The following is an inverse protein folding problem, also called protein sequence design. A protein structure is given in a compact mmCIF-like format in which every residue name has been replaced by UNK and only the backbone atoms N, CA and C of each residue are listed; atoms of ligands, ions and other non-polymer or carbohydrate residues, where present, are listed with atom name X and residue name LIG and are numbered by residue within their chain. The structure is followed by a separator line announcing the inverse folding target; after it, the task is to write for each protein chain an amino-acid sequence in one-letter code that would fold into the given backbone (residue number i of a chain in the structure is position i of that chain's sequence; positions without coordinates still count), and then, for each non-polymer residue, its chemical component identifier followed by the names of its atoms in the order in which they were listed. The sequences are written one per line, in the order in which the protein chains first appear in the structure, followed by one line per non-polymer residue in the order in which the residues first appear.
data_IF_279576020894
#
_entry.id   IF_279576020894
#
_cell.length_a   1.000
_cell.length_b   1.000
_cell.length_c   1.000
_cell.angle_alpha   90.00
_cell.angle_beta   90.00
_cell.angle_gamma   90.00
#
_symmetry.space_group_name_H-M   'P 1'
#
loop_
_entity.id
_entity.type
_entity.pdbx_description
1 polymer ?
#
# COMPACT_ATOMS: atom_id res chain seq x y z
N UNK A 1 -27.25 -3.80 -26.12
CA UNK A 1 -26.97 -4.99 -25.19
C UNK A 1 -26.66 -4.37 -24.26
N UNK A 2 -26.87 -5.46 -22.84
CA UNK A 2 -26.81 -4.67 -21.67
C UNK A 2 -25.01 -5.30 -21.38
N UNK A 3 -24.01 -4.35 -21.15
CA UNK A 3 -22.64 -4.75 -20.83
C UNK A 3 -22.93 -4.71 -19.21
N UNK A 4 -22.17 -6.03 -19.23
CA UNK A 4 -21.73 -6.96 -17.85
C UNK A 4 -20.46 -6.84 -17.56
N UNK A 5 -20.14 -6.49 -16.59
CA UNK A 5 -18.32 -6.09 -16.19
C UNK A 5 -18.14 -7.53 -14.86
N UNK A 6 -17.38 -8.47 -14.93
CA UNK A 6 -17.33 -9.19 -13.76
C UNK A 6 -15.52 -9.19 -12.95
N UNK A 7 -15.74 -8.42 -11.52
CA UNK A 7 -14.47 -8.48 -10.79
C UNK A 7 -13.84 -9.16 -10.30
N UNK A 8 -12.74 -10.15 -10.16
CA UNK A 8 -12.71 -11.29 -9.15
C UNK A 8 -11.68 -10.57 -7.77
N UNK A 9 -12.65 -10.52 -6.67
CA UNK A 9 -11.55 -10.28 -5.16
C UNK A 9 -12.33 -8.88 -5.00
N UNK A 10 -12.77 -8.55 -3.86
CA UNK A 10 -13.10 -7.35 -3.04
C UNK A 10 -11.91 -6.83 -2.17
N UNK A 11 -11.11 -6.92 -2.72
CA UNK A 11 -9.91 -6.22 -2.03
C UNK A 11 -9.68 -4.67 -2.44
N UNK A 12 -8.79 -3.89 -2.22
CA UNK A 12 -8.94 -2.23 -2.86
C UNK A 12 -8.56 -2.13 -4.20
N UNK A 13 -7.78 -3.06 -4.75
CA UNK A 13 -7.67 -3.26 -6.18
C UNK A 13 -8.94 -3.61 -6.80
N UNK A 14 -9.96 -4.58 -6.41
CA UNK A 14 -11.12 -4.97 -6.76
C UNK A 14 -12.15 -3.48 -6.94
N UNK A 15 -12.27 -3.26 -5.32
CA UNK A 15 -13.34 -2.27 -5.34
C UNK A 15 -13.12 -1.14 -5.89
N UNK A 16 -11.64 -0.39 -6.61
CA UNK A 16 -11.37 0.60 -7.21
C UNK A 16 -11.69 -0.01 -8.57
N UNK A 17 -11.59 -1.09 -9.21
CA UNK A 17 -11.82 -1.23 -10.20
C UNK A 17 -13.28 -1.63 -10.45
N UNK A 18 -13.90 -2.08 -10.15
CA UNK A 18 -15.87 -2.04 -9.45
C UNK A 18 -16.19 -0.52 -9.98
N UNK A 19 -15.89 0.38 -9.03
CA UNK A 19 -15.67 1.85 -9.02
C UNK A 19 -15.87 2.52 -10.54
N UNK A 20 -14.67 2.36 -11.55
CA UNK A 20 -14.76 2.81 -12.53
C UNK A 20 -14.96 2.20 -13.41
N UNK A 21 -15.50 0.97 -13.52
CA UNK A 21 -16.37 -0.03 -14.03
C UNK A 21 -17.85 0.29 -14.41
N UNK A 22 -18.20 0.71 -13.51
CA UNK A 22 -19.63 1.12 -12.56
C UNK A 22 -20.17 2.56 -14.04
N UNK A 23 -18.86 3.28 -13.94
CA UNK A 23 -19.24 4.48 -15.38
C UNK A 23 -19.60 4.10 -16.57
N UNK A 24 -19.26 2.36 -16.75
CA UNK A 24 -18.96 2.28 -18.38
C UNK A 24 -20.05 1.16 -18.65
N UNK A 25 -20.34 0.01 -17.57
CA UNK A 25 -20.83 -1.66 -17.57
C UNK A 25 -22.29 -0.68 -17.37
N UNK A 26 -23.58 -1.69 -17.59
CA UNK A 26 -24.62 -1.42 -16.73
C UNK A 26 -24.96 -2.23 -16.13
N UNK A 27 -24.43 -3.30 -15.82
CA UNK A 27 -23.86 -4.47 -14.81
C UNK A 27 -22.64 -4.27 -14.02
N UNK A 28 -21.97 -4.40 -13.03
CA UNK A 28 -20.96 -4.75 -12.38
C UNK A 28 -21.14 -5.71 -11.23
N UNK A 29 -20.67 -6.82 -11.04
CA UNK A 29 -20.52 -8.24 -10.54
C UNK A 29 -19.13 -8.17 -9.86
N UNK A 30 -19.11 -7.67 -8.66
CA UNK A 30 -17.79 -8.32 -7.71
C UNK A 30 -18.16 -9.38 -7.40
N UNK A 31 -17.02 -10.63 -7.13
CA UNK A 31 -17.09 -12.11 -6.60
C UNK A 31 -15.86 -11.87 -5.42
N UNK A 32 -16.39 -12.17 -4.45
CA UNK A 32 -15.55 -12.22 -3.46
C UNK A 32 -15.91 -14.24 -2.72
N UNK A 33 -14.46 -14.82 -2.25
CA UNK A 33 -14.82 -15.42 -1.59
C UNK A 33 -14.91 -15.75 -0.22
N UNK A 34 -14.71 -14.64 0.37
CA UNK A 34 -14.26 -14.22 2.07
C UNK A 34 -16.37 -14.20 2.20
N UNK A 35 -16.84 -14.30 3.07
CA UNK A 35 -17.93 -13.21 3.91
C UNK A 35 -17.54 -11.98 4.45
N UNK A 36 -17.81 -11.01 4.11
CA UNK A 36 -17.37 -9.49 4.46
C UNK A 36 -18.33 -9.03 5.32
N UNK A 37 -17.67 -8.98 6.99
CA UNK A 37 -18.64 -8.65 7.90
C UNK A 37 -18.05 -7.34 8.34
N UNK A 38 -18.20 -6.04 8.49
CA UNK A 38 -18.20 -4.51 8.21
C UNK A 38 -16.57 -4.46 8.33
N UNK A 39 -16.14 -3.93 9.19
CA UNK A 39 -14.36 -3.79 9.28
C UNK A 39 -13.73 -4.43 9.72
N UNK A 40 -14.12 -5.77 9.70
CA UNK A 40 -13.03 -6.90 10.77
C UNK A 40 -12.11 -7.75 9.75
N UNK A 41 -11.33 -7.94 9.98
CA UNK A 41 -10.30 -8.58 9.19
C UNK A 41 -10.69 -10.45 8.87
N UNK A 42 -10.10 -10.35 7.47
CA UNK A 42 -11.52 -11.66 6.51
C UNK A 42 -9.85 -12.46 6.39
N UNK A 43 -9.78 -13.90 6.23
CA UNK A 43 -9.05 -15.03 5.70
C UNK A 43 -8.72 -14.61 4.48
N UNK A 44 -9.33 -14.25 3.99
CA UNK A 44 -8.40 -13.80 2.14
C UNK A 44 -7.74 -12.95 2.23
N UNK A 45 -7.70 -12.21 3.38
CA UNK A 45 -6.50 -10.91 3.03
C UNK A 45 -5.98 -11.13 4.90
N UNK A 46 -4.78 -12.01 4.87
CA UNK A 46 -4.56 -11.96 6.30
C UNK A 46 -3.63 -10.90 6.76
N UNK A 47 -2.62 -10.40 5.74
CA UNK A 47 -2.00 -8.81 5.68
C UNK A 47 -2.92 -8.10 6.86
N UNK A 48 -4.06 -8.21 6.63
CA UNK A 48 -4.87 -6.52 6.72
C UNK A 48 -4.69 -6.51 8.75
N UNK A 49 -4.46 -7.57 9.20
CA UNK A 49 -4.22 -7.68 10.36
C UNK A 49 -2.55 -6.78 10.99
N UNK A 50 -2.24 -6.35 9.87
CA UNK A 50 -0.73 -5.64 9.43
C UNK A 50 -1.17 -4.06 9.49
N UNK A 51 0.46 -3.07 9.69
CA UNK A 51 0.24 -1.53 9.30
C UNK A 51 -0.05 -1.95 7.96
N UNK A 52 -0.94 -1.21 7.61
CA UNK A 52 -1.05 -0.67 6.35
C UNK A 52 -1.03 1.00 6.12
N UNK A 53 0.06 2.01 5.22
CA UNK A 53 0.19 3.24 5.10
C UNK A 53 -0.91 3.31 4.00
N UNK A 54 -1.69 4.05 3.89
CA UNK A 54 -1.98 4.64 2.52
C UNK A 54 -1.59 5.72 2.56
N UNK A 55 -0.78 5.86 1.76
CA UNK A 55 0.07 7.09 1.11
C UNK A 55 -1.16 7.88 0.41
N UNK A 56 -0.05 9.64 0.58
CA UNK A 56 -1.28 10.66 0.08
C UNK A 56 -1.53 10.71 -1.58
N UNK A 57 -0.37 10.00 -2.26
CA UNK A 57 -1.28 9.53 -3.32
C UNK A 57 -2.03 8.85 -3.34
N UNK A 58 -2.11 7.79 -3.17
CA UNK A 58 -3.55 6.89 -3.08
C UNK A 58 -4.82 7.64 -2.19
N UNK A 59 -4.45 8.52 -1.34
CA UNK A 59 -5.86 8.94 -0.75
C UNK A 59 -6.28 10.23 -1.64
N UNK A 60 -5.39 10.73 -2.40
CA UNK A 60 -5.87 11.84 -3.28
C UNK A 60 -6.57 10.96 -4.58
N UNK A 61 -6.45 10.08 -4.95
CA UNK A 61 -6.90 9.19 -5.97
C UNK A 61 -8.66 8.26 -5.74
N UNK A 62 -8.15 8.21 -3.89
CA UNK A 62 -9.30 7.55 -3.28
C UNK A 62 -10.71 8.51 -3.36
N UNK A 63 -10.09 10.01 -2.99
CA UNK A 63 -11.28 11.02 -2.75
C UNK A 63 -11.57 11.52 -4.20
N UNK A 64 -10.94 11.18 -4.98
CA UNK A 64 -11.20 11.64 -6.73
C UNK A 64 -12.22 10.66 -7.00
N UNK A 65 -11.92 9.34 -6.83
CA UNK A 65 -13.06 8.35 -7.32
C UNK A 65 -14.35 7.45 -5.96
N UNK A 66 -14.44 8.39 -5.30
CA UNK A 66 -15.38 8.51 -4.11
C UNK A 66 -15.32 9.64 -3.33
N UNK A 67 -15.63 10.39 -3.79
CA UNK A 67 -16.04 12.29 -2.66
C UNK A 67 -16.58 12.18 -1.45
N UNK A 68 -15.26 12.36 -0.80
CA UNK A 68 -15.80 12.71 0.80
C UNK A 68 -15.51 11.38 1.04
N UNK A 69 -14.95 10.34 0.83
CA UNK A 69 -14.46 8.87 1.69
C UNK A 69 -13.53 9.43 2.51
N UNK A 70 -12.34 10.65 2.88
CA UNK A 70 -11.93 10.87 3.54
C UNK A 70 -12.80 11.48 5.12
N UNK A 71 -13.81 12.11 4.82
CA UNK A 71 -15.01 12.25 5.58
C UNK A 71 -15.67 11.31 6.51
N UNK A 72 -15.98 10.42 5.62
CA UNK A 72 -16.45 9.36 6.00
C UNK A 72 -16.12 8.13 7.00
N UNK A 73 -14.68 8.27 6.56
CA UNK A 73 -13.16 7.11 7.36
C UNK A 73 -13.18 8.08 8.68
N UNK A 74 -13.09 9.56 8.57
CA UNK A 74 -13.31 10.25 10.04
C UNK A 74 -14.07 10.03 10.66
N UNK A 75 -15.00 10.12 10.36
CA UNK A 75 -16.65 9.91 10.94
C UNK A 75 -16.74 8.61 11.53
N UNK A 76 -15.92 7.48 11.33
CA UNK A 76 -15.74 6.31 11.58
C UNK A 76 -13.83 6.33 12.77
N UNK A 77 -13.55 7.50 13.11
CA UNK A 77 -12.72 7.74 14.57
C UNK A 77 -11.45 7.51 13.79
N UNK A 78 -11.20 6.78 12.30
CA UNK A 78 -9.84 7.61 11.55
C UNK A 78 -9.30 8.55 11.87
N UNK A 79 -7.96 8.91 12.43
CA UNK A 79 -7.94 10.15 12.29
C UNK A 79 -6.98 10.81 10.97
N UNK A 80 -6.70 11.79 10.84
CA UNK A 80 -5.75 12.23 9.99
C UNK A 80 -4.28 12.92 9.88
N UNK A 81 -3.42 12.93 9.62
CA UNK A 81 -2.15 13.98 9.89
C UNK A 81 -1.53 14.26 8.61
N UNK A 82 -0.71 14.93 9.20
CA UNK A 82 0.28 16.11 8.01
C UNK A 82 1.42 14.94 8.12
N UNK A 83 2.12 15.23 6.99
CA UNK A 83 2.94 13.33 6.86
C UNK A 83 4.15 13.77 7.44
N UNK A 84 4.99 14.93 7.69
CA UNK A 84 6.34 15.12 8.48
C UNK A 84 6.34 15.59 10.18
N UNK A 85 4.95 16.69 9.99
CA UNK A 85 4.79 17.50 10.85
C UNK A 85 3.46 17.03 11.82
N UNK A 86 3.01 15.86 11.55
CA UNK A 86 2.17 15.04 12.49
C UNK A 86 2.75 13.45 12.61
N UNK A 87 3.56 13.03 12.11
CA UNK A 87 4.63 12.11 12.27
C UNK A 87 6.04 12.22 11.94
N UNK A 88 6.26 10.87 12.51
CA UNK A 88 8.05 10.76 12.53
C UNK A 88 8.66 9.69 11.68
N UNK A 89 9.20 10.38 10.77
CA UNK A 89 9.88 9.46 9.28
C UNK A 89 11.65 9.28 10.18
N UNK A 90 11.79 8.24 10.03
CA UNK A 90 13.54 7.58 10.38
C UNK A 90 13.56 7.05 8.79
N UNK A 91 14.31 7.66 7.80
CA UNK A 91 15.18 7.22 7.08
C UNK A 91 17.00 6.93 7.37
N UNK A 92 16.80 5.48 6.93
CA UNK A 92 18.63 4.78 7.36
C UNK A 92 18.91 5.76 8.60
N UNK A 93 17.75 5.63 9.55
CA UNK A 93 18.32 5.66 11.06
C UNK A 93 18.11 6.95 11.13
N UNK A 94 17.53 7.90 10.62
CA UNK A 94 18.15 9.48 10.85
C UNK A 94 17.01 10.10 10.54
N UNK A 95 16.07 10.50 11.75
CA UNK A 95 14.82 11.11 11.48
C UNK A 95 15.14 12.45 10.54
N UNK A 96 13.89 11.89 9.23
CA UNK A 96 13.66 13.86 8.26
C UNK A 96 13.15 14.86 9.37
N UNK A 97 13.96 15.64 9.02
CA UNK A 97 13.42 17.36 8.94
C UNK A 97 11.80 17.56 8.76
N UNK A 98 11.65 17.92 10.20
CA UNK A 98 10.23 18.84 10.33
C UNK A 98 10.10 19.47 9.26
N UNK A 99 8.71 19.64 8.58
CA UNK A 99 8.49 20.91 7.67
C UNK A 99 7.05 20.38 7.23
N UNK A 100 6.22 21.37 6.15
CA UNK A 100 4.96 21.12 6.25
C UNK A 100 5.52 20.66 4.68
N UNK A 101 4.60 19.25 4.40
CA UNK A 101 4.73 18.46 3.06
C UNK A 101 3.69 19.27 2.14
N UNK A 102 2.49 19.85 2.84
CA UNK A 102 1.43 19.94 2.40
C UNK A 102 0.12 18.62 1.57
N UNK A 103 1.04 17.51 2.20
CA UNK A 103 0.20 16.09 2.36
C UNK A 103 -0.57 15.45 3.44
N UNK A 104 -1.77 14.92 3.76
CA UNK A 104 -2.30 14.87 4.71
C UNK A 104 -2.97 13.26 4.22
N UNK A 105 -2.44 12.42 4.93
CA UNK A 105 -2.99 10.91 5.37
C UNK A 105 -3.72 10.21 6.06
N UNK A 106 -4.34 9.51 5.88
CA UNK A 106 -5.77 9.02 6.89
C UNK A 106 -4.85 7.72 6.95
N UNK A 107 -5.00 7.82 8.75
CA UNK A 107 -4.12 6.47 9.78
C UNK A 107 -5.60 6.25 9.80
N UNK A 108 -6.15 5.02 8.55
CA UNK A 108 -7.01 3.66 9.14
C UNK A 108 -6.28 2.77 9.04
N UNK A 109 -7.51 1.88 9.53
CA UNK A 109 -6.87 0.30 9.60
C UNK A 109 -7.45 -0.13 7.76
N UNK A 110 -6.75 -1.61 7.30
CA UNK A 110 -7.05 -1.70 6.20
C UNK A 110 -8.83 -2.13 6.02
N UNK A 111 -9.02 -2.95 7.52
CA UNK A 111 -10.31 -3.08 6.88
C UNK A 111 -11.55 -2.37 7.07
N UNK A 112 -11.36 -1.24 8.14
CA UNK A 112 -12.07 0.14 7.35
C UNK A 112 -12.11 0.56 6.61
N UNK A 113 -10.91 0.89 6.29
CA UNK A 113 -10.53 1.59 4.58
C UNK A 113 -11.20 0.64 3.52
N UNK A 114 -11.11 -0.24 3.66
CA UNK A 114 -11.78 -1.63 2.42
C UNK A 114 -13.40 -1.43 3.23
N UNK A 115 -13.58 -1.59 4.36
CA UNK A 115 -15.25 -0.88 4.71
C UNK A 115 -15.61 0.10 3.87
N UNK A 116 -15.59 1.03 4.29
CA UNK A 116 -15.85 2.42 3.74
C UNK A 116 -16.18 2.50 2.02
N UNK A 117 -14.75 1.91 1.53
CA UNK A 117 -14.88 2.01 -0.07
C UNK A 117 -16.35 1.13 -0.35
N UNK A 118 -16.03 0.14 0.08
CA UNK A 118 -17.30 -1.10 -0.09
C UNK A 118 -19.27 -0.39 0.25
N UNK A 119 -18.96 0.01 1.20
CA UNK A 119 -20.25 0.63 1.87
C UNK A 119 -20.55 1.40 0.69
N UNK A 120 -19.50 2.77 0.12
CA UNK A 120 -20.15 3.06 -0.92
C UNK A 120 -20.31 2.60 -2.37
N UNK A 121 -19.89 1.68 -2.64
CA UNK A 121 -19.41 0.50 -3.92
C UNK A 121 -21.12 0.34 -3.95
N UNK A 122 -21.25 -0.41 -2.58
CA UNK A 122 -22.76 -1.29 -2.87
C UNK A 122 -23.81 -0.42 -2.98
N UNK A 123 -23.75 0.99 -2.72
CA UNK A 123 -25.13 1.88 -2.54
C UNK A 123 -25.00 2.10 -3.94
N UNK A 124 -24.17 1.97 -5.24
CA UNK A 124 -24.72 2.25 -6.68
C UNK A 124 -25.14 0.92 -6.79
N UNK A 125 -26.02 1.37 -7.76
CA UNK A 125 -27.73 0.48 -8.36
C UNK A 125 -27.10 -1.13 -9.11
N UNK A 126 -25.96 0.11 -9.97
CA UNK A 126 -25.50 -1.42 -10.90
C UNK A 126 -24.32 -1.80 -10.62
N UNK A 127 -24.12 -2.26 -9.08
CA UNK A 127 -23.05 -2.85 -8.29
C UNK A 127 -23.96 -3.91 -7.54
N UNK A 128 -23.48 -5.38 -8.03
CA UNK A 128 -23.45 -6.79 -7.17
C UNK A 128 -22.59 -7.31 -6.40
N UNK A 129 -22.15 -7.32 -5.75
CA UNK A 129 -21.31 -7.88 -4.80
C UNK A 129 -21.89 -9.27 -4.08
N UNK A 130 -21.68 -10.30 -4.51
CA UNK A 130 -21.22 -12.03 -4.41
C UNK A 130 -20.29 -12.30 -3.46
N UNK A 131 -20.57 -12.41 -2.17
CA UNK A 131 -19.65 -13.25 -1.04
C UNK A 131 -20.00 -14.53 -0.72
N UNK A 132 -18.87 -14.95 -0.45
CA UNK A 132 -19.19 -16.32 -0.50
C UNK A 132 -18.61 -17.32 -1.76
N UNK A 133 -18.53 -16.82 -2.81
CA UNK A 133 -18.56 -16.71 -4.14
C UNK A 133 -16.96 -16.81 -4.81
N UNK A 134 -16.61 -18.31 -5.46
CA UNK A 134 -15.42 -18.87 -5.67
C UNK A 134 -15.45 -18.62 -7.29
N UNK A 135 -14.69 -17.89 -8.05
CA UNK A 135 -14.19 -18.45 -9.23
C UNK A 135 -13.19 -19.26 -9.38
N UNK A 136 -13.69 -20.60 -9.98
CA UNK A 136 -12.33 -21.33 -10.56
C UNK A 136 -11.93 -21.62 -11.75
N UNK A 137 -12.45 -21.01 -12.64
CA UNK A 137 -11.50 -20.95 -13.95
C UNK A 137 -12.35 -20.05 -14.80
N UNK A 138 -12.03 -19.90 -15.96
CA UNK A 138 -12.49 -18.79 -17.29
C UNK A 138 -13.36 -20.15 -17.79
N UNK A 139 -14.31 -19.64 -19.01
CA UNK A 139 -15.42 -20.50 -19.89
C UNK A 139 -15.19 -19.77 -21.19
N UNK A 140 -15.28 -20.54 -22.42
CA UNK A 140 -15.36 -19.61 -23.63
C UNK A 140 -16.98 -20.16 -24.01
N UNK A 141 -17.39 -19.19 -25.07
CA UNK A 141 -18.56 -19.91 -26.07
C UNK A 141 -18.66 -20.86 -27.19
N UNK A 142 -17.27 -21.84 -27.23
CA UNK A 142 -16.97 -21.96 -28.66
C UNK A 142 -16.11 -21.56 -29.84
N UNK A 143 -15.45 -20.07 -29.31
CA UNK A 143 -15.24 -19.32 -29.86
C UNK A 143 -14.07 -19.13 -29.73
N UNK A 144 -12.75 -19.79 -30.87
CA UNK A 144 -11.29 -19.92 -30.18
C UNK A 144 -11.15 -18.44 -29.98
N UNK A 145 -9.72 -18.61 -29.04
CA UNK A 145 -9.63 -16.83 -28.50
C UNK A 145 -10.61 -15.75 -27.63
N UNK A 146 -11.61 -16.57 -27.19
CA UNK A 146 -12.77 -15.52 -27.02
C UNK A 146 -13.39 -16.21 -25.31
N UNK A 147 -12.81 -15.42 -23.88
CA UNK A 147 -13.08 -15.81 -22.74
C UNK A 147 -14.95 -15.50 -22.75
N UNK A 148 -15.55 -15.88 -22.38
CA UNK A 148 -17.49 -16.04 -22.47
C UNK A 148 -17.61 -15.46 -21.05
N UNK A 149 -16.61 -15.62 -19.83
CA UNK A 149 -17.16 -15.47 -18.65
C UNK A 149 -16.66 -16.52 -17.63
N UNK A 150 -17.08 -16.09 -16.13
CA UNK A 150 -16.01 -17.48 -15.25
C UNK A 150 -16.85 -18.02 -14.92
N UNK A 151 -16.34 -19.61 -14.71
CA UNK A 151 -16.63 -20.32 -14.08
C UNK A 151 -16.80 -20.51 -11.97
N UNK A 152 -17.57 -20.30 -11.94
CA UNK A 152 -17.67 -20.15 -10.68
C UNK A 152 -17.96 -21.99 -9.86
N UNK A 153 -17.25 -22.22 -8.78
CA UNK A 153 -17.61 -23.39 -7.70
C UNK A 153 -19.16 -23.21 -7.05
N UNK A 154 -19.88 -24.43 -7.59
CA UNK A 154 -21.11 -24.97 -6.97
C UNK A 154 -21.17 -25.56 -5.93
N UNK A 155 -22.15 -26.27 -5.44
CA UNK A 155 -22.41 -27.41 -4.30
C UNK A 155 -23.43 -27.59 -5.42
N UNK A 156 -24.39 -27.23 -5.94
CA UNK A 156 -24.90 -28.10 -7.11
C UNK A 156 -24.41 -29.01 -8.07
N UNK A 157 -25.00 -29.90 -8.51
CA UNK A 157 -24.68 -30.52 -10.03
C UNK A 157 -24.35 -29.64 -10.72
N UNK A 158 -22.93 -29.75 -11.26
CA UNK A 158 -22.23 -28.93 -12.30
C UNK A 158 -21.80 -27.28 -12.20
N UNK A 159 -20.99 -26.93 -12.93
CA UNK A 159 -20.72 -25.69 -13.10
C UNK A 159 -21.36 -24.52 -13.16
N UNK A 160 -21.40 -23.44 -12.30
CA UNK A 160 -22.40 -22.82 -12.81
C UNK A 160 -21.11 -21.40 -13.09
N UNK A 161 -21.83 -20.92 -14.67
CA UNK A 161 -21.63 -20.03 -15.52
C UNK A 161 -22.13 -18.72 -15.56
N UNK A 162 -21.31 -17.69 -15.08
CA UNK A 162 -21.32 -16.09 -15.50
C UNK A 162 -20.75 -15.77 -16.48
N UNK A 163 -21.79 -15.42 -18.01
CA UNK A 163 -21.08 -14.88 -18.52
C UNK A 163 -20.71 -12.71 -18.29
N UNK A 164 -20.04 -12.53 -18.71
CA UNK A 164 -18.97 -11.45 -19.13
C UNK A 164 -18.33 -10.61 -20.15
N UNK A 165 -18.72 -9.40 -20.28
CA UNK A 165 -18.24 -8.50 -21.97
C UNK A 165 -16.67 -8.11 -21.13
N UNK A 166 -16.21 -7.73 -19.58
CA UNK A 166 -14.81 -7.78 -19.42
C UNK A 166 -14.80 -8.50 -17.72
N UNK A 167 -13.73 -9.24 -17.52
CA UNK A 167 -12.91 -9.93 -16.02
C UNK A 167 -12.10 -9.17 -15.86
N UNK A 168 -12.06 -8.88 -14.68
CA UNK A 168 -11.01 -8.32 -13.95
C UNK A 168 -10.61 -8.91 -13.08
N UNK A 169 -9.32 -9.42 -13.22
CA UNK A 169 -8.79 -10.58 -11.88
C UNK A 169 -8.06 -9.40 -11.24
N UNK A 170 -8.61 -9.57 -9.75
CA UNK A 170 -7.98 -8.42 -8.33
C UNK A 170 -7.81 -9.40 -7.21
N UNK A 171 -7.22 -10.86 -7.93
CA UNK A 171 -7.41 -11.57 -6.50
C UNK A 171 -6.17 -11.83 -5.75
N UNK A 172 -5.29 -10.91 -6.11
CA UNK A 172 -4.06 -10.73 -5.21
C UNK A 172 -3.18 -11.53 -5.64
N UNK A 173 -2.21 -11.75 -4.71
CA UNK A 173 -0.96 -12.71 -5.13
C UNK A 173 -0.92 -13.92 -5.44
N UNK A 174 -1.98 -14.61 -5.07
CA UNK A 174 -2.59 -16.18 -4.88
C UNK A 174 -3.53 -16.03 -6.59
N UNK A 175 -3.62 -15.20 -7.00
CA UNK A 175 -4.19 -15.32 -8.80
C UNK A 175 -3.89 -16.19 -9.45
N UNK A 176 -4.80 -16.79 -10.62
CA UNK A 176 -4.55 -18.13 -10.78
C UNK A 176 -4.45 -17.99 -12.80
N UNK A 177 -4.97 -16.64 -12.73
CA UNK A 177 -4.55 -15.70 -14.01
C UNK A 177 -3.82 -16.79 -15.17
N UNK A 178 -2.71 -16.71 -14.85
CA UNK A 178 -2.17 -17.45 -16.17
C UNK A 178 -2.15 -18.73 -16.07
N UNK A 179 -2.81 -19.59 -15.07
CA UNK A 179 -3.01 -20.75 -15.36
C UNK A 179 -4.48 -21.18 -16.09
N UNK A 180 -5.44 -20.20 -15.51
CA UNK A 180 -6.77 -20.09 -16.72
C UNK A 180 -6.24 -19.85 -17.95
N UNK A 181 -5.82 -18.56 -17.84
CA UNK A 181 -5.35 -18.36 -19.34
C UNK A 181 -4.65 -19.00 -20.18
N UNK A 182 -3.57 -20.35 -19.84
CA UNK A 182 -3.21 -21.02 -20.32
C UNK A 182 -3.87 -22.73 -20.80
N UNK A 183 -5.18 -22.85 -19.96
CA UNK A 183 -6.02 -23.44 -20.01
C UNK A 183 -7.26 -22.90 -20.84
N UNK A 184 -6.86 -21.60 -21.47
CA UNK A 184 -7.63 -21.19 -22.84
C UNK A 184 -7.13 -21.23 -23.42
N UNK A 185 -5.72 -21.67 -23.92
CA UNK A 185 -5.01 -21.32 -25.11
C UNK A 185 -4.09 -20.49 -25.37
N UNK A 186 -4.11 -19.32 -24.29
CA UNK A 186 -3.45 -18.33 -24.33
C UNK A 186 -2.12 -18.41 -23.26
N UNK A 187 -1.16 -17.60 -24.22
CA UNK A 187 0.34 -17.64 -23.74
C UNK A 187 0.37 -17.45 -22.10
N UNK A 188 1.77 -18.17 -21.40
CA UNK A 188 1.77 -17.72 -19.79
C UNK A 188 2.71 -16.50 -19.80
N UNK A 189 2.10 -15.63 -18.68
CA UNK A 189 2.81 -14.65 -18.54
C UNK A 189 4.07 -14.57 -18.07
N UNK A 190 5.68 -14.10 -18.59
CA UNK A 190 6.63 -14.52 -18.21
C UNK A 190 6.59 -13.80 -15.88
N UNK A 191 6.86 -14.52 -15.55
CA UNK A 191 7.21 -13.46 -14.12
C UNK A 191 8.96 -13.03 -13.59
N UNK A 192 8.61 -12.50 -13.26
CA UNK A 192 10.19 -11.85 -12.33
C UNK A 192 10.01 -12.03 -10.41
N UNK A 193 10.92 -12.02 -9.88
CA UNK A 193 10.62 -12.02 -8.76
C UNK A 193 11.78 -11.74 -7.86
N UNK A 194 11.69 -11.21 -7.00
CA UNK A 194 12.89 -10.86 -6.19
C UNK A 194 12.30 -11.41 -4.34
N UNK A 195 13.19 -12.39 -4.55
CA UNK A 195 13.19 -12.94 -2.58
C UNK A 195 13.60 -11.95 -1.53
N UNK A 196 13.39 -11.50 -0.62
CA UNK A 196 13.52 -10.92 0.43
C UNK A 196 13.00 -11.56 1.81
N UNK A 197 12.25 -12.69 1.93
CA UNK A 197 12.52 -13.25 3.13
C UNK A 197 12.03 -12.55 4.46
N UNK A 198 11.16 -11.79 3.90
CA UNK A 198 10.61 -10.38 5.23
C UNK A 198 9.44 -11.50 6.46
N UNK A 199 9.40 -10.79 7.34
CA UNK A 199 8.63 -11.32 8.11
C UNK A 199 8.18 -9.96 9.04
N UNK A 200 6.95 -9.77 9.89
CA UNK A 200 6.63 -9.08 10.19
C UNK A 200 5.82 -9.73 11.50
N UNK A 201 6.19 -8.89 12.94
CA UNK A 201 4.51 -8.94 13.21
C UNK A 201 4.00 -7.67 13.92
N UNK A 202 2.46 -7.73 14.41
CA UNK A 202 1.80 -6.47 14.60
C UNK A 202 1.19 -6.73 15.57
N UNK A 203 0.94 -5.86 16.49
CA UNK A 203 -0.24 -5.47 17.64
C UNK A 203 -0.20 -4.34 17.81
N UNK A 204 -1.42 -4.31 18.36
CA UNK A 204 -2.44 -3.00 19.02
C UNK A 204 -2.08 -3.11 20.19
N UNK A 205 -2.18 -1.52 20.22
CA UNK A 205 -2.10 -0.71 22.05
C UNK A 205 -3.26 0.35 22.11
N UNK A 206 -3.61 0.67 23.35
CA UNK A 206 -4.34 1.70 23.61
C UNK A 206 -3.85 3.00 23.46
N UNK A 207 -4.00 4.10 22.68
CA UNK A 207 -3.54 5.25 22.51
C UNK A 207 -3.99 5.99 23.66
N UNK A 208 -2.99 6.93 24.02
CA UNK A 208 -3.46 8.11 25.03
C UNK A 208 -2.49 9.38 24.12
N UNK A 209 -2.96 10.60 24.30
CA UNK A 209 -2.93 11.83 23.54
C UNK A 209 -1.32 12.45 24.12
N UNK A 210 -0.80 11.75 24.98
CA UNK A 210 0.32 12.36 25.45
C UNK A 210 1.42 11.53 25.08
N UNK A 211 1.23 9.81 24.28
CA UNK A 211 2.62 9.49 23.36
C UNK A 211 3.06 10.39 22.53
N UNK A 212 4.05 9.94 21.94
CA UNK A 212 5.19 10.45 20.87
C UNK A 212 5.12 11.71 20.57
N UNK A 213 4.91 12.63 21.88
CA UNK A 213 4.39 14.47 21.68
C UNK A 213 3.34 14.66 20.76
N UNK A 214 2.33 14.17 20.84
CA UNK A 214 0.86 14.20 20.36
C UNK A 214 0.92 14.10 18.61
N UNK A 215 2.49 13.56 18.10
CA UNK A 215 2.73 12.46 16.57
C UNK A 215 1.58 11.31 16.63
N UNK A 216 0.60 11.33 15.63
CA UNK A 216 0.00 10.70 15.02
C UNK A 216 0.64 9.18 14.93
N UNK A 217 1.73 9.15 14.20
CA UNK A 217 2.75 8.04 13.32
C UNK A 217 4.07 8.36 13.93
N UNK A 218 4.61 6.91 13.05
CA UNK A 218 6.05 7.16 13.44
C UNK A 218 6.03 5.25 12.69
N UNK A 219 7.65 5.71 11.38
CA UNK A 219 7.98 4.92 10.59
C UNK A 219 9.14 4.72 10.55
N UNK A 220 10.00 3.79 11.08
CA UNK A 220 11.37 3.77 11.28
C UNK A 220 11.80 2.48 9.95
N UNK A 221 11.94 2.91 8.96
CA UNK A 221 12.56 1.74 7.97
C UNK A 221 13.78 0.99 8.45
N UNK A 222 13.97 -0.38 7.49
CA UNK A 222 15.06 -1.02 7.78
C UNK A 222 16.47 -1.11 7.56
N UNK A 223 16.60 0.03 7.12
CA UNK A 223 18.35 0.69 6.83
C UNK A 223 18.34 1.30 8.11
N UNK A 224 19.28 1.34 8.45
CA UNK A 224 20.62 0.66 7.98
C UNK A 224 20.95 -0.49 7.99
N UNK A 225 20.47 -1.33 8.78
CA UNK A 225 20.15 -3.04 9.56
C UNK A 225 19.31 -3.32 8.57
N UNK A 226 18.08 -4.59 9.24
CA UNK A 226 17.79 -5.47 8.87
C UNK A 226 16.04 -5.01 9.81
N UNK A 227 16.03 -4.59 10.78
CA UNK A 227 14.82 -4.28 11.48
C UNK A 227 14.11 -3.28 11.00
N UNK A 228 12.86 -2.65 11.57
CA UNK A 228 12.29 -1.31 11.20
C UNK A 228 10.76 -1.63 11.39
N UNK A 229 9.89 -0.80 11.55
CA UNK A 229 8.87 -0.29 12.24
C UNK A 229 7.69 0.23 11.50
N UNK A 230 6.14 0.44 12.04
CA UNK A 230 5.85 1.41 12.36
C UNK A 230 4.53 1.87 13.21
N UNK A 231 4.40 2.65 13.61
CA UNK A 231 3.25 2.67 15.04
C UNK A 231 2.42 3.81 13.88
N UNK A 232 0.85 3.72 13.83
CA UNK A 232 -0.18 4.75 13.73
C UNK A 232 -1.13 4.38 14.85
N UNK A 233 -1.74 5.58 14.92
CA UNK A 233 -2.96 6.45 15.65
C UNK A 233 -3.97 5.80 14.14
N UNK A 234 -4.62 4.64 14.80
CA UNK A 234 -6.37 4.25 13.94
C UNK A 234 -7.33 4.42 15.04
N UNK A 235 -8.50 4.40 14.09
CA UNK A 235 -9.83 4.23 14.63
C UNK A 235 -10.26 3.55 15.92
N UNK A 236 -11.03 3.83 16.64
CA UNK A 236 -11.03 3.23 18.22
C UNK A 236 -9.86 3.46 19.18
N UNK A 237 -9.26 4.27 18.72
CA UNK A 237 -8.22 5.18 20.39
C UNK A 237 -7.10 4.13 20.41
N UNK A 238 -6.43 3.55 19.27
CA UNK A 238 -5.59 2.65 19.13
C UNK A 238 -4.41 2.96 18.62
N UNK A 239 -2.96 2.29 19.05
CA UNK A 239 -1.95 2.42 18.07
C UNK A 239 -1.91 0.89 17.77
N UNK A 240 -1.78 0.96 16.26
CA UNK A 240 -1.40 -0.09 15.13
C UNK A 240 -0.40 -0.46 15.05
N UNK A 241 0.94 -0.91 15.80
CA UNK A 241 1.77 -1.42 15.67
C UNK A 241 2.52 -2.49 15.35
N UNK A 242 3.87 -2.55 14.17
CA UNK A 242 4.54 -3.49 13.30
C UNK A 242 5.62 -3.55 12.97
N UNK A 243 6.30 -4.33 13.87
CA UNK A 243 7.76 -4.61 13.45
C UNK A 243 8.32 -5.77 12.46
N UNK A 244 9.02 -5.15 11.53
CA UNK A 244 9.82 -5.97 10.58
C UNK A 244 11.15 -6.22 10.24
N UNK A 245 11.27 -7.53 9.69
CA UNK A 245 12.84 -7.61 10.03
C UNK A 245 13.14 -8.54 8.47
N UNK A 246 14.00 -7.79 7.98
CA UNK A 246 14.19 -8.47 6.29
C UNK A 246 15.36 -9.79 6.27
N UNK A 247 15.30 -10.69 5.44
CA UNK A 247 15.91 -11.77 5.72
C UNK A 247 16.47 -12.67 6.25
N UNK A 248 14.95 -13.06 7.14
CA UNK A 248 14.98 -13.71 7.87
C UNK A 248 14.89 -13.63 9.41
N UNK A 249 15.47 -11.91 9.75
CA UNK A 249 15.66 -11.36 11.00
C UNK A 249 14.04 -11.15 11.52
N UNK A 250 13.02 -12.48 11.92
CA UNK A 250 11.63 -11.91 11.68
C UNK A 250 11.28 -11.73 13.53
N UNK A 251 10.62 -10.81 13.47
CA UNK A 251 10.09 -10.26 14.82
C UNK A 251 9.54 -11.35 15.64
N UNK A 252 9.88 -11.85 17.00
CA UNK A 252 9.19 -12.76 17.69
C UNK A 252 7.39 -12.49 17.90
N UNK A 253 7.00 -13.34 18.66
CA UNK A 253 5.34 -13.29 18.55
C UNK A 253 4.77 -13.11 20.30
N UNK A 254 5.88 -13.57 20.72
CA UNK A 254 5.86 -13.53 22.68
C UNK A 254 6.27 -12.05 22.71
N UNK A 255 5.07 -11.40 24.06
CA UNK A 255 5.47 -10.73 24.42
C UNK A 255 6.58 -9.94 25.08
N UNK A 256 7.41 -10.80 25.85
CA UNK A 256 8.61 -9.63 25.74
C UNK A 256 9.62 -10.26 24.36
N UNK A 257 9.27 -10.84 23.75
CA UNK A 257 10.53 -10.91 22.55
C UNK A 257 9.81 -9.74 21.27
N UNK A 258 8.70 -9.57 21.29
CA UNK A 258 8.26 -8.31 20.41
C UNK A 258 8.98 -6.67 21.14
N UNK A 259 9.06 -6.67 22.25
CA UNK A 259 9.29 -5.20 23.22
C UNK A 259 10.90 -5.54 22.78
N UNK A 260 12.01 -6.84 22.83
CA UNK A 260 12.86 -6.36 23.38
C UNK A 260 13.57 -6.60 21.46
N UNK A 261 13.22 -6.63 20.79
CA UNK A 261 12.52 -6.32 19.02
C UNK A 261 12.79 -4.80 18.80
N UNK A 262 11.50 -4.92 19.22
CA UNK A 262 11.62 -3.49 19.36
C UNK A 262 12.47 -2.48 19.62
N UNK A 263 13.35 -2.54 20.98
CA UNK A 263 14.58 -1.77 21.67
C UNK A 263 15.62 -1.97 20.46
N UNK A 264 15.69 -2.82 19.69
CA UNK A 264 17.30 -2.92 18.40
C UNK A 264 16.59 -2.05 17.55
N UNK A 265 15.76 -1.74 17.13
CA UNK A 265 15.05 -0.58 16.27
C UNK A 265 15.79 0.53 16.13
N UNK A 266 16.70 0.93 14.74
CA UNK A 266 17.56 2.28 14.64
C UNK A 266 16.69 3.24 15.52
N UNK A 267 15.76 3.51 15.89
CA UNK A 267 15.27 4.62 16.45
C UNK A 267 14.59 3.96 17.68
N UNK A 268 14.29 5.02 19.33
CA UNK A 268 13.82 4.53 19.98
C UNK A 268 12.39 4.31 20.06
N UNK A 269 11.61 5.20 19.04
CA UNK A 269 9.93 6.18 19.46
C UNK A 269 8.92 4.86 19.59
N UNK A 270 9.07 3.59 18.72
CA UNK A 270 8.44 2.59 19.06
C UNK A 270 8.19 1.85 20.15
N UNK A 271 9.68 1.71 20.52
CA UNK A 271 9.84 0.70 22.28
C UNK A 271 9.43 1.68 22.98
N UNK A 272 9.55 2.46 23.13
CA UNK A 272 8.63 3.76 24.74
C UNK A 272 8.01 3.96 23.96
N UNK A 273 6.86 3.56 23.44
CA UNK A 273 5.76 3.89 22.75
C UNK A 273 5.07 2.46 23.57
N UNK A 274 5.70 1.64 23.34
CA UNK A 274 5.03 0.18 23.78
C UNK A 274 5.08 -0.33 25.07
N UNK A 275 6.45 0.26 25.53
CA UNK A 275 6.40 -0.08 26.76
C UNK A 275 5.62 0.52 27.70
N UNK A 276 4.86 1.71 27.79
CA UNK A 276 4.09 2.49 28.02
C UNK A 276 2.34 2.20 27.63
N UNK A 277 2.26 1.26 27.32
CA UNK A 277 1.41 1.29 26.22
C UNK A 277 0.29 -0.25 26.66
N UNK A 278 -0.70 0.14 26.69
CA UNK A 278 -1.51 -0.87 27.70
C UNK A 278 -1.57 -1.81 26.01
N UNK A 279 -0.86 -3.27 26.15
CA UNK A 279 -1.51 -4.39 24.58
C UNK A 279 -3.09 -4.59 25.11
N UNK A 280 -3.59 -4.91 23.73
CA UNK A 280 -4.77 -4.81 23.63
C UNK A 280 -5.34 -6.65 22.94
N UNK A 281 -3.96 -6.81 22.26
CA UNK A 281 -4.12 -8.41 21.46
C UNK A 281 -2.66 -8.89 21.25
N UNK A 282 -2.53 -10.23 21.61
CA UNK A 282 -1.16 -10.75 21.38
C UNK A 282 -0.76 -10.63 19.79
N UNK A 283 0.88 -10.38 19.90
CA UNK A 283 1.77 -10.36 18.37
C UNK A 283 1.01 -11.35 17.55
N UNK A 284 0.51 -11.01 16.31
CA UNK A 284 0.12 -11.57 15.20
C UNK A 284 1.29 -11.08 14.04
N UNK A 285 1.75 -12.62 13.25
CA UNK A 285 3.03 -13.00 12.17
C UNK A 285 2.34 -12.88 11.32
N UNK A 286 3.38 -12.50 10.56
CA UNK A 286 2.71 -12.82 9.02
C UNK A 286 4.41 -12.65 8.26
N UNK A 287 4.36 -13.53 7.05
CA UNK A 287 5.75 -13.63 6.34
C UNK A 287 5.39 -13.37 4.96
N UNK A 288 6.05 -12.90 4.25
CA UNK A 288 6.27 -12.29 2.64
C UNK A 288 7.75 -12.85 2.24
N UNK A 289 7.34 -14.20 1.41
CA UNK A 289 9.01 -14.60 0.65
C UNK A 289 9.56 -13.69 -0.12
N UNK A 290 9.10 -12.66 -1.33
CA UNK A 290 9.59 -12.12 -1.81
C UNK A 290 8.49 -11.04 -3.26
N UNK A 291 9.00 -10.09 -3.99
CA UNK A 291 7.85 -9.55 -4.49
C UNK A 291 8.11 -10.43 -5.99
N UNK A 292 7.10 -9.68 -6.39
CA UNK A 292 6.72 -10.31 -7.78
C UNK A 292 5.95 -9.64 -8.69
N UNK A 293 6.27 -9.77 -10.07
CA UNK A 293 5.37 -8.84 -10.55
C UNK A 293 5.83 -9.84 -12.13
N UNK A 294 4.55 -9.82 -12.91
CA UNK A 294 3.84 -10.56 -13.66
C UNK A 294 3.76 -9.72 -15.40
N UNK A 295 4.51 -10.36 -16.32
CA UNK A 295 4.29 -9.09 -17.22
C UNK A 295 3.51 -9.70 -18.27
N UNK A 296 1.94 -9.68 -17.78
CA UNK A 296 1.04 -9.82 -18.67
C UNK A 296 0.84 -8.66 -20.17
N UNK A 297 1.91 -7.41 -20.01
CA UNK A 297 2.23 -6.41 -21.42
C UNK A 297 2.93 -7.07 -22.16
N UNK A 298 3.17 -7.90 -22.19
CA UNK A 298 4.67 -8.35 -22.81
C UNK A 298 3.57 -10.16 -23.59
N UNK A 299 2.26 -10.24 -23.85
CA UNK A 299 1.99 -11.52 -24.17
C UNK A 299 1.84 -11.01 -25.48
N UNK A 300 1.94 -11.92 -26.33
CA UNK A 300 1.87 -11.60 -27.96
C UNK A 300 0.65 -11.36 -28.45
N UNK A 301 -0.39 -11.88 -27.67
CA UNK A 301 -2.07 -12.12 -28.08
C UNK A 301 -2.67 -11.51 -26.27
N UNK A 302 -3.33 -10.87 -25.99
CA UNK A 302 -4.15 -10.55 -25.00
C UNK A 302 -5.71 -11.27 -25.44
N UNK A 303 -6.49 -11.60 -24.21
CA UNK A 303 -7.73 -11.80 -24.48
C UNK A 303 -8.15 -10.46 -24.29
N UNK A 304 -9.32 -10.20 -25.24
CA UNK A 304 -9.98 -8.97 -25.32
C UNK A 304 -11.01 -8.54 -24.37
N UNK A 305 -11.27 -9.74 -23.44
CA UNK A 305 -12.29 -9.71 -22.07
C UNK A 305 -11.69 -10.39 -20.86
N UNK A 306 -10.54 -9.95 -20.85
CA UNK A 306 -9.63 -10.57 -19.23
C UNK A 306 -8.85 -9.68 -19.28
N UNK A 307 -8.19 -8.91 -18.18
CA UNK A 307 -7.34 -8.48 -17.53
C UNK A 307 -6.84 -8.61 -15.98
N UNK A 308 -5.91 -8.12 -16.17
CA UNK A 308 -5.37 -8.21 -14.58
C UNK A 308 -4.67 -7.19 -13.84
N UNK A 309 -5.24 -7.02 -12.45
CA UNK A 309 -4.87 -5.66 -11.71
C UNK A 309 -4.77 -5.66 -10.44
N UNK A 310 -3.79 -5.18 -9.72
CA UNK A 310 -3.05 -4.86 -8.43
C UNK A 310 -2.45 -5.77 -8.10
N UNK A 311 -2.38 -6.65 -6.73
CA UNK A 311 -1.25 -7.51 -6.94
C UNK A 311 -1.08 -9.03 -7.24
N UNK A 312 -2.43 -8.86 -8.27
CA UNK A 312 -2.30 -10.25 -9.15
C UNK A 312 -1.09 -9.79 -10.55
N UNK A 313 -1.50 -8.63 -10.59
CA UNK A 313 -0.15 -7.95 -11.56
C UNK A 313 1.25 -8.19 -11.35
N UNK A 314 1.26 -6.65 -10.12
CA UNK A 314 2.48 -6.94 -9.52
C UNK A 314 2.62 -6.92 -7.88
N UNK A 315 3.01 -7.54 -7.32
CA UNK A 315 3.08 -7.59 -5.87
C UNK A 315 4.68 -6.86 -5.50
N UNK A 316 4.51 -5.99 -4.19
CA UNK A 316 5.78 -5.88 -3.90
C UNK A 316 6.03 -5.36 -2.20
N UNK A 317 7.48 -5.80 -1.86
CA UNK A 317 7.77 -5.53 -0.39
C UNK A 317 7.06 -4.44 0.38
N UNK A 318 5.96 -5.23 1.08
CA UNK A 318 4.97 -4.43 2.17
C UNK A 318 5.60 -3.30 2.53
N UNK A 319 6.78 -3.13 3.07
CA UNK A 319 7.97 -2.21 3.94
C UNK A 319 7.53 -0.88 3.20
N UNK A 320 7.39 -0.41 1.89
CA UNK A 320 7.24 0.88 1.05
C UNK A 320 5.94 0.98 1.23
N UNK A 321 4.58 -0.10 1.54
CA UNK A 321 3.77 0.73 1.56
C UNK A 321 3.04 1.09 -0.28
N UNK A 322 3.73 0.31 -0.60
CA UNK A 322 3.14 1.52 -2.36
C UNK A 322 2.10 0.46 -2.89
N UNK A 323 1.54 -0.62 -2.46
CA UNK A 323 0.46 -1.51 -3.23
C UNK A 323 -0.87 -0.74 -2.73
N UNK A 324 -1.41 -0.02 -2.41
CA UNK A 324 -2.58 0.53 -2.09
C UNK A 324 -2.53 1.44 -3.49
N UNK A 325 -1.52 2.35 -3.65
CA UNK A 325 -1.62 3.54 -4.10
C UNK A 325 -1.29 3.12 -5.95
N UNK A 326 -0.51 2.29 -6.10
CA UNK A 326 -0.51 1.56 -6.94
C UNK A 326 -1.67 1.07 -7.42
N UNK A 327 -2.47 0.31 -7.12
CA UNK A 327 -3.75 -0.09 -7.39
C UNK A 327 -4.67 0.52 -7.88
N UNK A 328 -4.97 2.09 -7.16
CA UNK A 328 -5.67 3.15 -7.03
C UNK A 328 -5.12 3.87 -8.31
N UNK A 329 -3.97 4.28 -8.97
CA UNK A 329 -3.27 4.29 -9.55
C UNK A 329 -3.61 3.66 -11.32
N UNK A 330 -3.72 2.52 -11.13
CA UNK A 330 -4.28 1.84 -11.80
C UNK A 330 -5.83 1.79 -12.36
N UNK A 331 -6.63 1.48 -11.74
CA UNK A 331 -7.78 1.80 -11.55
C UNK A 331 -8.01 3.74 -12.44
N UNK A 332 -7.27 4.26 -12.03
CA UNK A 332 -7.65 5.84 -12.99
C UNK A 332 -7.05 5.29 -14.70
N UNK A 333 -5.94 4.31 -14.36
CA UNK A 333 -5.21 4.00 -15.94
C UNK A 333 -6.51 3.60 -16.67
N UNK A 334 -7.15 2.03 -16.09
CA UNK A 334 -8.45 1.81 -16.48
C UNK A 334 -10.13 2.58 -16.31
N UNK A 335 -9.94 3.52 -15.82
CA UNK A 335 -10.93 4.43 -16.03
C UNK A 335 -10.40 5.10 -17.28
N UNK A 336 -9.54 5.79 -17.78
CA UNK A 336 -8.78 6.25 -18.79
C UNK A 336 -9.16 5.56 -20.31
N UNK A 337 -8.81 4.00 -19.87
CA UNK A 337 -8.43 3.51 -20.97
C UNK A 337 -10.35 3.25 -21.46
N UNK A 338 -11.52 2.72 -20.14
CA UNK A 338 -12.30 2.37 -20.61
C UNK A 338 -13.37 4.07 -21.41
N UNK A 339 -12.89 5.19 -20.94
CA UNK A 339 -13.26 6.65 -21.53
C UNK A 339 -12.72 6.38 -23.21
N UNK A 340 -12.32 5.54 -23.49
CA UNK A 340 -11.83 5.98 -25.15
C UNK A 340 -12.68 4.70 -25.97
N UNK A 341 -13.64 3.79 -24.84
CA UNK A 341 -14.42 2.58 -25.56
C UNK A 341 -14.10 1.69 -24.99
N UNK A 342 -14.84 0.46 -24.91
CA UNK A 342 -14.73 -0.56 -24.62
C UNK A 342 -14.41 -1.74 -25.07
N UNK A 343 -13.75 -1.40 -26.76
CA UNK A 343 -13.29 -2.78 -27.43
C UNK A 343 -11.57 -2.49 -27.14
N UNK A 344 -10.67 -3.69 -26.99
CA UNK A 344 -9.35 -3.93 -26.94
C UNK A 344 -8.98 -2.89 -25.40
N UNK A 345 -9.54 -2.62 -24.30
CA UNK A 345 -9.94 -2.76 -23.13
C UNK A 345 -8.29 -3.05 -22.41
N UNK A 346 -8.28 -4.37 -22.38
CA UNK A 346 -6.75 -4.90 -21.48
C UNK A 346 -5.33 -4.99 -22.61
N UNK A 347 -5.22 -4.48 -23.89
CA UNK A 347 -4.33 -4.23 -24.52
C UNK A 347 -3.81 -2.55 -24.15
N UNK A 348 -4.91 -1.64 -24.28
CA UNK A 348 -4.72 -0.28 -23.14
C UNK A 348 -4.78 -0.52 -22.18
N UNK A 349 -5.05 -0.64 -21.31
CA UNK A 349 -4.63 -0.96 -19.73
C UNK A 349 -3.33 -1.22 -19.88
N UNK A 350 -2.51 -2.41 -20.07
CA UNK A 350 -1.53 -2.56 -20.00
C UNK A 350 -0.19 -1.72 -20.66
N UNK A 351 -0.07 -1.21 -21.56
CA UNK A 351 0.30 -0.13 -22.04
C UNK A 351 0.78 1.25 -21.21
N UNK A 352 -0.77 1.08 -20.69
CA UNK A 352 -0.87 2.73 -19.15
C UNK A 352 -0.35 2.47 -18.11
N UNK A 353 -0.95 1.36 -17.69
CA UNK A 353 -0.27 1.13 -16.45
C UNK A 353 1.06 0.32 -16.08
N UNK A 354 2.03 -0.54 -17.50
CA UNK A 354 2.97 -0.74 -17.05
C UNK A 354 4.45 0.56 -16.76
N UNK A 355 3.97 1.99 -17.01
CA UNK A 355 5.30 2.68 -17.10
C UNK A 355 4.63 3.00 -15.36
N UNK A 356 3.91 3.04 -14.83
CA UNK A 356 3.10 3.24 -13.23
C UNK A 356 4.16 2.29 -12.48
N UNK A 357 3.87 0.89 -12.79
CA UNK A 357 4.24 -0.73 -12.33
C UNK A 357 6.05 -0.07 -12.54
N UNK A 358 6.35 -0.35 -13.46
CA UNK A 358 7.87 0.39 -13.85
C UNK A 358 8.39 1.01 -12.78
N UNK A 359 8.00 2.23 -12.58
CA UNK A 359 8.36 2.91 -11.59
C UNK A 359 8.33 2.78 -9.51
N UNK A 360 7.54 1.93 -9.68
CA UNK A 360 7.29 1.42 -8.27
C UNK A 360 8.08 0.08 -8.14
N UNK A 361 8.12 -0.54 -9.23
CA UNK A 361 8.86 -1.90 -9.29
C UNK A 361 10.43 -1.59 -9.04
N UNK A 362 11.09 -0.74 -10.20
CA UNK A 362 12.38 -0.29 -10.21
C UNK A 362 12.64 0.43 -8.39
N UNK A 363 11.49 1.08 -7.48
CA UNK A 363 11.98 1.67 -6.70
C UNK A 363 12.03 0.79 -5.40
N UNK A 364 10.85 -0.05 -5.54
CA UNK A 364 10.58 -1.24 -4.47
C UNK A 364 12.23 -1.96 -4.32
N UNK A 365 12.35 -2.36 -5.97
CA UNK A 365 13.44 -3.55 -5.86
C UNK A 365 14.96 -3.34 -5.74
N UNK A 366 15.15 -1.52 -6.20
CA UNK A 366 16.77 -1.07 -6.20
C UNK A 366 16.49 -0.85 -4.63
N UNK A 367 15.77 -0.74 -3.51
CA UNK A 367 16.16 -0.57 -1.94
C UNK A 367 16.30 -1.63 -1.27
N UNK A 368 15.19 -3.01 -1.91
CA UNK A 368 15.99 -4.44 -1.50
C UNK A 368 17.16 -4.64 -1.93
N UNK A 369 17.48 -3.95 -2.79
CA UNK A 369 18.97 -4.55 -3.73
C UNK A 369 20.07 -4.28 -2.59
N UNK A 370 19.80 -3.26 -2.05
CA UNK A 370 20.69 -2.45 -0.89
C UNK A 370 21.28 -3.57 0.19
N UNK A 371 20.42 -4.08 0.31
CA UNK A 371 20.90 -5.26 1.07
C UNK A 371 21.27 -6.67 0.65
N UNK A 372 22.63 -6.51 1.36
CA UNK A 372 24.03 -8.00 0.72
C UNK A 372 23.26 -9.04 0.73
N UNK A 373 22.31 -9.60 1.45
CA UNK A 373 21.61 -11.04 1.08
C UNK A 373 20.68 -10.87 0.29
N UNK A 374 19.97 -10.12 -0.53
CA UNK A 374 19.17 -10.30 -1.54
C UNK A 374 19.37 -10.49 -3.10
N UNK A 375 19.05 -11.79 -3.16
CA UNK A 375 19.71 -12.01 -4.13
C UNK A 375 19.33 -11.57 -6.07
N UNK A 376 19.85 -11.16 -6.51
CA UNK A 376 19.14 -10.32 -7.79
C UNK A 376 20.58 -9.44 -8.48
N UNK A 377 20.86 -8.89 -9.72
CA UNK A 377 21.42 -8.19 -10.59
C UNK A 377 21.48 -6.92 -10.14
N UNK A 378 22.87 -6.87 -9.74
CA UNK A 378 22.88 -5.25 -8.91
C UNK A 378 23.78 -4.54 -10.10
N UNK A 379 22.92 -3.88 -10.91
CA UNK A 379 23.25 -3.00 -11.79
C UNK A 379 24.13 -1.67 -11.39
N UNK A 380 25.39 -1.15 -12.29
CA UNK A 380 26.17 -0.01 -11.74
C UNK A 380 25.03 0.69 -11.70
N UNK A 381 23.50 1.07 -12.51
CA UNK A 381 22.42 2.76 -12.46
C UNK A 381 21.84 1.86 -10.95
N UNK A 382 21.47 0.63 -10.51
CA UNK A 382 21.29 0.22 -9.17
C UNK A 382 22.13 0.77 -8.16
N UNK A 383 23.54 0.75 -8.19
CA UNK A 383 24.29 1.10 -7.46
C UNK A 383 24.36 2.81 -7.06
N UNK A 384 24.29 3.28 -8.24
CA UNK A 384 24.49 4.93 -8.44
C UNK A 384 23.35 5.56 -7.61
N UNK A 385 22.22 4.77 -7.99
CA UNK A 385 21.02 5.41 -7.45
C UNK A 385 21.08 4.89 -5.89
N UNK A 386 21.03 3.83 -5.45
CA UNK A 386 21.32 3.60 -4.10
C UNK A 386 22.18 4.21 -3.04
N UNK A 387 23.33 4.53 -3.83
CA UNK A 387 23.93 5.63 -3.35
C UNK A 387 23.36 7.41 -3.47
N UNK A 388 23.20 7.60 -4.53
CA UNK A 388 22.20 8.83 -4.10
C UNK A 388 20.69 9.04 -3.19
N UNK A 389 20.36 7.65 -3.00
CA UNK A 389 19.28 7.79 -2.17
C UNK A 389 19.57 8.30 -0.97
N UNK A 390 20.76 7.12 -0.74
CA UNK A 390 21.04 7.18 0.67
C UNK A 390 21.73 9.02 1.21
N UNK A 391 22.29 9.59 0.30
CA UNK A 391 22.65 10.95 0.18
C UNK A 391 21.37 11.69 0.21
N UNK A 392 20.10 11.49 -0.15
CA UNK A 392 19.02 12.44 -0.09
C UNK A 392 18.31 12.21 1.47
N UNK A 393 18.97 11.12 2.21
CA UNK A 393 18.24 10.44 3.22
C UNK A 393 18.84 11.59 4.49
N UNK A 394 20.01 11.49 4.29
CA UNK A 394 20.87 12.21 5.20
C UNK A 394 20.75 13.82 4.73
N UNK A 395 20.69 14.46 3.61
CA UNK A 395 19.99 16.02 3.24
C UNK A 395 18.58 15.84 3.79
N UNK A 396 17.91 15.00 3.68
CA UNK A 396 16.49 15.32 4.37
C UNK A 396 16.38 15.01 6.22
N UNK A 397 17.50 14.51 6.53
CA UNK A 397 17.58 14.12 8.30
C UNK A 397 17.95 16.36 8.64
N UNK A 398 18.37 17.19 7.50
CA UNK A 398 19.08 18.62 8.15
C UNK A 398 18.78 19.54 7.44
N UNK A 399 17.99 18.75 6.15
CA UNK A 399 17.15 19.89 4.80
C UNK A 399 15.60 20.30 4.95
N UNK A 400 14.91 20.91 5.76
CA UNK A 400 13.32 20.81 5.77
C UNK A 400 13.15 20.75 3.71
N UNK A 401 13.67 21.68 2.56
CA UNK A 401 13.36 21.30 1.64
C UNK A 401 13.72 20.35 0.86
N UNK A 402 14.64 19.47 1.12
CA UNK A 402 14.93 17.79 1.27
C UNK A 402 13.90 17.23 1.61
N UNK A 403 14.03 17.13 3.06
CA UNK A 403 12.98 16.23 3.38
C UNK A 403 11.58 16.58 2.87
N UNK A 404 11.11 17.47 2.77
CA UNK A 404 10.11 17.71 1.27
C UNK A 404 9.76 17.21 0.45
N UNK A 405 10.67 17.43 -0.34
CA UNK A 405 10.56 16.74 -1.76
C UNK A 405 10.54 14.86 -2.17
N UNK A 406 11.90 14.83 -0.94
CA UNK A 406 11.39 13.35 -0.52
C UNK A 406 10.78 12.27 -0.32
N UNK A 407 9.77 13.42 0.93
CA UNK A 407 8.44 12.60 1.09
C UNK A 407 7.28 12.69 0.04
N UNK A 408 7.46 13.82 -0.40
CA UNK A 408 6.32 13.89 -1.74
C UNK A 408 7.08 13.27 -2.86
N UNK A 409 7.81 12.75 -3.07
CA UNK A 409 8.18 11.72 -4.14
C UNK A 409 7.73 10.57 -3.41
N UNK A 410 7.98 9.83 -2.23
CA UNK A 410 7.88 8.74 -1.53
C UNK A 410 6.61 8.65 -0.94
N UNK A 411 5.69 9.62 -1.12
CA UNK A 411 4.10 9.25 -1.33
C UNK A 411 3.45 9.18 -2.58
N UNK A 412 3.75 9.22 -3.63
CA UNK A 412 3.96 9.23 -5.04
C UNK A 412 2.81 10.59 -5.71
N UNK A 413 3.32 11.68 -4.93
CA UNK A 413 2.60 12.68 -5.20
C UNK A 413 3.34 13.15 -6.35
N UNK A 414 5.00 13.32 -6.20
CA UNK A 414 5.42 13.74 -7.21
C UNK A 414 6.44 12.92 -7.87
N UNK A 415 7.01 13.08 -9.35
CA UNK A 415 7.95 11.99 -9.75
C UNK A 415 9.24 12.01 -9.34
N UNK A 416 9.47 10.89 -9.42
CA UNK A 416 10.97 10.47 -8.53
C UNK A 416 12.12 11.61 -9.47
N UNK A 417 12.09 12.41 -10.64
CA UNK A 417 12.59 13.29 -11.10
C UNK A 417 12.97 14.22 -10.56
N UNK A 418 12.61 14.84 -9.42
CA UNK A 418 11.91 16.14 -8.35
C UNK A 418 13.31 15.52 -7.89
N UNK A 419 13.90 14.82 -7.61
CA UNK A 419 14.86 14.68 -6.40
C UNK A 419 16.32 14.94 -7.15
N UNK A 420 15.88 15.13 -8.55
CA UNK A 420 17.25 15.26 -9.65
C UNK A 420 17.35 17.16 -10.25
N UNK A 421 15.96 17.96 -9.81
CA UNK A 421 15.64 18.93 -10.07
C UNK A 421 17.40 19.82 -9.48
N UNK A 422 17.78 20.98 -10.33
CA UNK A 422 19.40 21.41 -10.23
C UNK A 422 19.16 21.80 -8.67
N UNK A 423 17.81 22.22 -8.35
CA UNK A 423 18.01 23.22 -6.41
C UNK A 423 18.08 21.95 -5.71
N UNK A 424 17.53 20.91 -6.01
CA UNK A 424 17.10 19.92 -5.27
C UNK A 424 18.50 18.97 -4.97
N UNK A 425 19.59 18.83 -5.88
CA UNK A 425 20.26 18.37 -6.41
C UNK A 425 21.85 19.18 -5.78
N UNK A 426 21.85 20.52 -5.89
CA UNK A 426 22.29 21.04 -4.74
C UNK A 426 22.42 20.85 -3.59
N UNK A 427 21.55 21.37 -2.90
CA UNK A 427 21.08 20.96 -1.24
C UNK A 427 21.81 19.40 -0.95
N UNK A 428 21.09 18.97 -1.59
CA UNK A 428 21.58 16.81 -1.65
C UNK A 428 22.98 17.05 -1.93
N UNK A 429 24.03 17.58 -2.58
CA UNK A 429 25.15 17.25 -2.24
C UNK A 429 26.24 18.14 -1.23
N UNK A 430 24.96 19.25 -1.04
CA UNK A 430 25.70 20.37 0.07
C UNK A 430 25.73 19.38 1.27
N UNK A 431 24.26 18.66 1.68
CA UNK A 431 23.98 18.28 2.88
C UNK A 431 24.12 16.76 2.96
N UNK A 432 24.35 16.20 1.75
CA UNK A 432 23.70 14.84 1.68
C UNK A 432 24.95 13.89 2.32
N UNK A 433 26.70 14.59 2.47
CA UNK A 433 27.87 13.93 2.63
C UNK A 433 27.51 13.59 4.02
N UNK A 434 28.44 12.03 4.03
CA UNK A 434 28.89 11.29 5.25
C UNK A 434 29.19 12.32 6.46
N UNK A 435 28.32 12.58 7.64
CA UNK A 435 28.65 13.56 8.83
C UNK A 435 30.08 12.51 9.17
N UNK A 436 31.08 13.31 9.45
CA UNK A 436 32.33 12.91 9.84
C UNK A 436 31.89 13.32 11.74
N UNK A 437 32.36 11.57 12.37
CA UNK A 437 31.88 11.61 13.84
C UNK A 437 32.34 13.15 14.71
N UNK A 438 32.15 14.29 14.56
CA UNK A 438 32.37 15.52 15.33
C UNK A 438 31.39 16.54 15.50
N UNK A 439 30.47 16.29 15.46
CA UNK A 439 29.83 17.70 16.22
C UNK A 439 28.21 16.52 16.72
N UNK A 440 28.65 17.08 18.09
CA UNK A 440 27.14 16.78 18.87
C UNK A 440 26.16 16.81 18.36
N UNK A 441 25.32 16.21 18.52
CA UNK A 441 23.82 16.13 18.32
C UNK A 441 23.02 17.66 19.00
N UNK A 442 22.84 18.35 18.32
CA UNK A 442 22.02 20.12 18.95
C UNK A 442 20.37 19.25 19.32
N UNK A 443 20.53 19.11 20.81
CA UNK A 443 18.96 19.26 21.52
C UNK A 443 17.90 20.15 20.44
N UNK A 444 16.96 19.39 20.31
CA UNK A 444 15.87 20.14 19.72
C UNK A 444 14.95 21.19 20.86
N UNK A 445 14.87 22.52 20.42
CA UNK A 445 14.87 23.13 21.75
C UNK A 445 13.13 22.98 21.78
N UNK A 446 12.47 22.59 23.23
CA UNK A 446 11.85 22.25 23.79
C UNK A 446 10.40 23.61 23.33
N UNK A 447 9.47 22.55 23.01
CA UNK A 447 7.85 23.18 22.31
C UNK A 447 7.72 24.64 23.46
N UNK A 448 7.35 25.82 23.77
CA UNK A 448 6.76 26.64 24.60
C UNK A 448 5.40 25.82 24.54
N UNK A 449 4.79 25.92 26.12
CA UNK A 449 3.70 25.13 26.62
C UNK A 449 2.81 26.50 26.19
N UNK A 450 1.68 25.99 25.55
CA UNK A 450 0.29 26.81 25.29
C UNK A 450 -0.06 27.11 26.70
N UNK A 451 -0.58 28.29 27.18
CA UNK A 451 -1.37 29.45 27.73
C UNK A 451 -2.36 28.54 28.23
N UNK A 452 -2.36 28.20 29.68
CA UNK A 452 -3.34 27.92 30.36
C UNK A 452 -4.75 29.27 30.24
N UNK A 453 -5.92 28.84 29.75
CA UNK A 453 -6.86 29.52 30.11
C UNK A 453 -7.49 29.60 31.38
N UNK A 454 -6.91 30.36 32.16
CA UNK A 454 -7.45 30.98 33.30
C UNK A 454 -8.94 30.93 33.70
N UNK A 455 -9.44 30.20 33.89
CA UNK A 455 -11.47 30.49 34.58
C UNK A 455 -11.43 31.87 35.10
N UNK A 456 -11.78 32.60 34.84
CA UNK A 456 -12.14 34.03 35.74
C UNK A 456 -13.48 33.26 36.16
N UNK A 457 -13.98 32.89 37.20
CA UNK A 457 -15.65 33.03 38.40
C UNK A 457 -15.42 34.57 39.17
N UNK A 458 -15.95 35.21 38.22
CA UNK A 458 -16.90 36.08 38.89
C UNK A 458 -18.23 35.77 39.51
N UNK A 459 -18.53 35.92 40.77
CA UNK A 459 -19.76 36.03 41.08
C UNK A 459 -20.65 37.16 41.03
N UNK A 460 -21.64 37.05 41.03
CA UNK A 460 -22.43 37.74 42.03
C UNK A 460 -24.07 37.16 41.44
#
# INVERSE_FOLDING_TARGET
MDKHAIVLGAGIAGLLAARVLADHYQHVTVLERDTLAGAAPRRGVPQARHLHGLMAGGRLILEELFPGLTADAVGHGAPTTEVLSGSRWYLSGLRAATTPTDLTTLLASRPLLESVIRDRLTAMPNISLRQGTVADGLFDDGRPGVIAGVRLRSEAPGPEHLPADLIVDATGRASRASEWLAGAGFPVAAAERVDINLGYSSRTYRYRPDQLGGDLGVVISTMPGSRGGGAINVEGNRWHVTLGGMLGDHPPTDHAGFEAFAATLPAPDIHQLIVDAEPLEDPVPHRFSGSVRRHFERLAAHPGQFLVLGDSLCSFNPVYAQGMTLAAQQALALKACLSEGLEGVPGRFYARATPLIDIAWQMSTNADFAYPGVVGKRTLRTKLTNAYVRRCHRAAHVDPAVSRTFMRVANLVDPATDLFRPATLARVLRYGSPVSNNRPAATPAARPAAPSSASSSAGH
#
